data_IF_152275929296
#
_entry.id   IF_152275929296
#
_cell.length_a   1.000
_cell.length_b   1.000
_cell.length_c   1.000
_cell.angle_alpha   90.00
_cell.angle_beta   90.00
_cell.angle_gamma   90.00
#
_symmetry.space_group_name_H-M   'P 1'
#
loop_
_entity.id
_entity.type
_entity.pdbx_description
1 polymer ?
#
# COMPACT_ATOMS: atom_id res chain seq x y z
N UNK A 1 9.99 24.72 20.03
CA UNK A 1 10.63 23.53 20.22
C UNK A 1 10.92 23.11 19.69
N UNK A 2 12.71 22.02 19.75
CA UNK A 2 13.25 21.88 18.82
C UNK A 2 12.49 21.16 17.38
N UNK A 3 13.38 21.98 16.26
CA UNK A 3 12.44 21.40 15.09
C UNK A 3 11.97 19.68 14.66
N UNK A 4 12.97 18.78 15.17
CA UNK A 4 13.19 17.72 14.70
C UNK A 4 12.32 16.99 16.04
N UNK A 5 11.80 17.20 16.79
CA UNK A 5 10.94 16.92 18.11
C UNK A 5 9.26 17.32 17.32
N UNK A 6 9.08 18.31 16.64
CA UNK A 6 8.10 18.70 16.02
C UNK A 6 7.54 17.39 14.84
N UNK A 7 9.31 17.22 14.38
CA UNK A 7 8.44 16.70 12.75
C UNK A 7 8.76 15.32 13.46
N UNK A 8 8.82 14.34 14.21
CA UNK A 8 9.04 12.85 15.03
C UNK A 8 7.33 12.99 15.67
N UNK A 9 6.24 13.94 16.14
CA UNK A 9 5.72 14.04 16.59
C UNK A 9 4.50 14.02 15.18
N UNK A 10 4.79 14.72 14.36
CA UNK A 10 3.52 14.74 13.29
C UNK A 10 3.77 13.53 12.29
N UNK A 11 5.39 12.85 12.36
CA UNK A 11 5.45 11.61 11.80
C UNK A 11 4.65 10.54 12.41
N UNK A 12 4.25 10.44 13.73
CA UNK A 12 4.35 9.42 14.59
C UNK A 12 2.72 9.56 14.27
N UNK A 13 1.92 10.72 14.60
CA UNK A 13 0.26 10.63 14.81
C UNK A 13 0.24 10.88 13.23
N UNK A 14 0.64 11.03 12.04
CA UNK A 14 -0.06 11.20 10.92
C UNK A 14 0.29 9.70 10.33
N UNK A 15 1.46 9.11 10.86
CA UNK A 15 2.04 7.64 10.15
C UNK A 15 0.80 6.73 11.36
N UNK A 16 0.08 6.75 12.39
CA UNK A 16 -0.67 6.09 12.91
C UNK A 16 -2.20 6.04 12.53
N UNK A 17 -2.16 7.41 12.04
CA UNK A 17 -3.83 7.89 11.19
C UNK A 17 -3.68 7.54 10.02
N UNK A 18 -2.91 7.01 8.92
CA UNK A 18 -2.50 6.74 7.62
C UNK A 18 -2.20 5.08 8.17
N UNK A 19 -1.48 4.45 8.63
CA UNK A 19 -1.70 3.01 8.94
C UNK A 19 -2.93 2.15 9.19
N UNK A 20 -4.33 2.62 9.66
CA UNK A 20 -5.01 2.19 9.92
C UNK A 20 -5.71 2.24 8.59
N UNK A 21 -5.66 3.33 7.63
CA UNK A 21 -6.64 3.57 6.45
C UNK A 21 -5.57 2.35 5.41
N UNK A 22 -4.59 2.73 5.50
CA UNK A 22 -3.44 1.81 4.37
C UNK A 22 -3.52 0.33 4.88
N UNK A 23 -3.84 0.08 6.00
CA UNK A 23 -4.39 -1.54 6.36
C UNK A 23 -6.03 -2.09 5.91
N UNK A 24 -6.63 -0.92 5.67
CA UNK A 24 -8.21 -0.68 5.01
C UNK A 24 -7.73 -0.84 3.45
N UNK A 25 -7.23 -0.05 2.86
CA UNK A 25 -6.74 0.17 1.59
C UNK A 25 -5.58 -1.56 0.98
N UNK A 26 -5.15 -1.77 1.87
CA UNK A 26 -4.24 -3.03 1.31
C UNK A 26 -4.73 -4.00 1.77
N UNK A 27 -5.94 -4.58 2.44
CA UNK A 27 -7.18 -5.49 2.23
C UNK A 27 -8.22 -5.34 1.49
N UNK A 28 -8.90 -4.07 1.29
CA UNK A 28 -9.59 -4.15 -0.29
C UNK A 28 -8.83 -4.48 -1.36
N UNK A 29 -7.46 -3.94 -1.40
CA UNK A 29 -6.62 -4.25 -2.36
C UNK A 29 -5.99 -5.17 -2.48
N UNK A 30 -5.81 -6.12 -1.81
CA UNK A 30 -5.43 -7.71 -1.98
C UNK A 30 -6.44 -8.54 -2.52
N UNK A 31 -8.13 -7.64 -2.30
CA UNK A 31 -9.08 -8.85 -2.55
C UNK A 31 -9.45 -8.69 -3.76
N UNK A 32 -8.73 -7.32 -4.43
CA UNK A 32 -9.38 -7.10 -5.77
C UNK A 32 -7.91 -7.18 -6.96
N UNK A 33 -6.40 -7.45 -6.50
CA UNK A 33 -5.87 -8.50 -7.10
C UNK A 33 -6.37 -9.78 -7.43
N UNK A 34 -7.42 -10.92 -6.31
CA UNK A 34 -7.38 -12.21 -6.90
C UNK A 34 -8.95 -12.11 -7.30
N UNK A 35 -9.83 -10.87 -7.74
CA UNK A 35 -11.40 -10.99 -7.73
C UNK A 35 -11.62 -11.81 -8.91
N UNK A 36 -10.85 -12.05 -9.59
CA UNK A 36 -11.12 -12.88 -11.42
C UNK A 36 -11.43 -14.55 -10.57
N UNK A 37 -10.28 -14.80 -9.24
CA UNK A 37 -10.51 -16.30 -9.20
C UNK A 37 -11.49 -16.48 -8.18
N UNK A 38 -11.52 -15.77 -7.30
CA UNK A 38 -12.87 -15.30 -6.11
C UNK A 38 -14.58 -15.45 -6.61
N UNK A 39 -13.89 -14.50 -7.96
CA UNK A 39 -15.50 -14.63 -8.73
C UNK A 39 -15.82 -15.62 -10.02
N UNK A 40 -15.17 -16.58 -10.07
CA UNK A 40 -14.96 -17.53 -10.75
C UNK A 40 -15.42 -18.76 -10.24
N UNK A 41 -14.96 -18.55 -8.73
CA UNK A 41 -15.50 -19.81 -7.75
C UNK A 41 -17.05 -19.44 -7.48
N UNK A 42 -17.35 -18.02 -7.19
CA UNK A 42 -18.56 -17.71 -6.55
C UNK A 42 -19.33 -17.66 -7.56
N UNK A 43 -19.26 -17.13 -8.71
CA UNK A 43 -20.63 -17.40 -9.96
C UNK A 43 -19.52 -17.93 -11.29
N UNK A 44 -19.26 -19.88 -11.37
CA UNK A 44 -18.63 -20.03 -12.28
C UNK A 44 -19.16 -20.27 -13.27
N UNK A 45 -20.91 -20.06 -13.51
CA UNK A 45 -21.67 -20.01 -14.48
C UNK A 45 -21.39 -18.84 -15.92
N UNK A 46 -20.98 -17.57 -14.73
CA UNK A 46 -20.66 -16.13 -15.67
C UNK A 46 -19.67 -16.31 -16.53
N UNK A 47 -18.25 -17.22 -15.78
CA UNK A 47 -17.07 -17.15 -16.29
C UNK A 47 -16.50 -18.67 -16.71
N UNK A 48 -17.00 -19.44 -17.32
CA UNK A 48 -17.17 -20.86 -17.64
C UNK A 48 -18.16 -21.20 -18.64
N UNK A 49 -17.30 -21.29 -19.82
CA UNK A 49 -18.09 -21.81 -21.16
C UNK A 49 -17.84 -23.18 -21.61
N UNK A 50 -18.35 -23.84 -22.43
CA UNK A 50 -18.32 -25.25 -22.89
C UNK A 50 -17.15 -25.22 -24.21
N UNK A 51 -16.58 -25.38 -24.55
CA UNK A 51 -15.79 -25.12 -25.30
C UNK A 51 -16.43 -25.42 -26.78
N UNK A 52 -16.26 -25.39 -28.11
CA UNK A 52 -17.31 -25.20 -29.22
C UNK A 52 -16.12 -25.62 -30.11
N UNK A 53 -16.58 -26.13 -31.40
CA UNK A 53 -16.11 -26.13 -32.43
C UNK A 53 -15.63 -24.52 -33.29
N UNK A 54 -14.58 -23.82 -33.36
CA UNK A 54 -14.80 -22.40 -33.96
C UNK A 54 -15.24 -21.26 -32.90
N UNK A 55 -14.94 -20.21 -32.89
CA UNK A 55 -15.21 -18.72 -32.44
C UNK A 55 -15.59 -18.25 -33.08
N UNK A 56 -17.08 -16.98 -32.31
CA UNK A 56 -17.72 -16.60 -32.88
C UNK A 56 -17.09 -15.10 -33.66
N UNK A 57 -17.36 -14.65 -34.61
CA UNK A 57 -17.07 -13.33 -35.39
C UNK A 57 -17.15 -11.90 -34.14
N UNK A 58 -16.04 -11.49 -33.79
CA UNK A 58 -16.26 -10.43 -32.44
C UNK A 58 -17.06 -9.35 -32.87
N UNK A 59 -17.01 -8.49 -34.84
CA UNK A 59 -17.59 -7.72 -34.94
C UNK A 59 -18.99 -8.34 -35.18
N UNK A 60 -19.38 -9.45 -35.22
CA UNK A 60 -20.87 -9.60 -35.09
C UNK A 60 -21.26 -10.22 -33.70
N UNK A 61 -20.53 -10.16 -32.53
CA UNK A 61 -20.91 -10.48 -31.01
C UNK A 61 -20.73 -8.36 -31.15
N UNK A 62 -19.87 -7.82 -31.36
CA UNK A 62 -19.66 -6.58 -30.88
C UNK A 62 -21.64 -5.71 -31.33
N UNK A 63 -22.05 -6.08 -32.34
CA UNK A 63 -23.22 -5.56 -33.72
C UNK A 63 -24.18 -6.15 -32.64
N UNK A 64 -24.43 -7.24 -32.50
CA UNK A 64 -25.31 -7.93 -31.29
C UNK A 64 -25.67 -6.86 -30.24
N UNK A 65 -24.78 -6.63 -29.21
CA UNK A 65 -24.31 -6.13 -27.96
C UNK A 65 -24.90 -4.71 -28.43
N UNK A 66 -24.13 -3.84 -29.23
CA UNK A 66 -24.89 -2.56 -29.85
C UNK A 66 -26.08 -2.66 -30.19
N UNK A 67 -26.73 -3.15 -30.75
CA UNK A 67 -28.05 -3.46 -31.34
C UNK A 67 -29.40 -3.79 -30.04
N UNK A 68 -28.63 -4.76 -29.15
CA UNK A 68 -29.21 -4.32 -27.84
C UNK A 68 -29.33 -3.17 -27.23
N UNK A 69 -28.24 -2.80 -26.55
CA UNK A 69 -27.51 -1.50 -26.01
C UNK A 69 -27.81 -0.01 -26.61
N UNK A 70 -28.39 0.69 -27.45
CA UNK A 70 -28.32 1.93 -28.50
C UNK A 70 -27.93 2.94 -28.21
N UNK A 71 -27.80 3.34 -26.69
CA UNK A 71 -26.94 4.26 -26.16
C UNK A 71 -25.10 4.00 -25.84
N UNK A 72 -25.10 2.85 -26.03
CA UNK A 72 -24.05 2.11 -25.83
C UNK A 72 -22.80 1.70 -26.87
N UNK A 73 -21.31 1.44 -26.75
CA UNK A 73 -20.72 1.17 -27.93
C UNK A 73 -20.28 0.34 -27.31
N UNK A 74 -19.07 -0.83 -27.77
CA UNK A 74 -18.39 -1.45 -27.36
C UNK A 74 -16.60 -0.74 -27.34
N UNK A 75 -16.40 -0.79 -26.29
CA UNK A 75 -15.30 0.30 -25.90
C UNK A 75 -13.85 -0.85 -26.17
N UNK A 76 -14.16 -2.05 -25.21
CA UNK A 76 -12.72 -3.45 -25.74
C UNK A 76 -13.23 -4.91 -24.83
N UNK A 77 -12.60 -5.89 -25.16
CA UNK A 77 -12.74 -7.25 -25.31
C UNK A 77 -11.60 -7.49 -24.29
N UNK A 78 -11.86 -7.88 -23.10
CA UNK A 78 -10.74 -8.85 -22.41
C UNK A 78 -11.35 -10.21 -22.69
N UNK A 79 -10.06 -10.78 -22.73
CA UNK A 79 -9.81 -12.35 -22.78
C UNK A 79 -9.59 -12.63 -21.90
N UNK A 80 -9.74 -13.51 -21.52
CA UNK A 80 -8.97 -14.61 -20.42
C UNK A 80 -8.50 -15.91 -20.98
N UNK A 81 -6.76 -16.06 -21.22
CA UNK A 81 -6.30 -16.85 -21.42
C UNK A 81 -6.86 -18.68 -21.11
N UNK A 82 -7.43 -18.96 -20.75
CA UNK A 82 -8.24 -20.27 -20.86
C UNK A 82 -9.31 -20.53 -21.47
N UNK A 83 -9.45 -21.41 -22.19
CA UNK A 83 -9.96 -22.52 -23.18
C UNK A 83 -11.83 -22.25 -22.62
N UNK A 84 -11.69 -22.58 -21.53
CA UNK A 84 -13.25 -22.56 -20.90
C UNK A 84 -13.42 -21.10 -20.66
N UNK A 85 -12.87 -19.86 -20.51
CA UNK A 85 -13.58 -18.85 -20.37
C UNK A 85 -14.10 -17.71 -21.28
N UNK A 86 -15.56 -17.34 -20.61
CA UNK A 86 -16.00 -16.10 -20.80
C UNK A 86 -15.15 -15.22 -21.72
N UNK A 87 -15.58 -14.02 -22.71
CA UNK A 87 -15.04 -12.75 -23.28
C UNK A 87 -15.82 -11.55 -22.43
N UNK A 88 -15.29 -11.29 -21.52
CA UNK A 88 -15.82 -9.95 -20.99
C UNK A 88 -15.34 -8.93 -22.03
N UNK A 89 -16.83 -8.04 -22.29
CA UNK A 89 -16.96 -6.80 -22.95
C UNK A 89 -17.23 -5.88 -22.55
N UNK A 90 -16.11 -5.05 -22.19
CA UNK A 90 -16.67 -3.40 -21.68
C UNK A 90 -17.07 -2.21 -22.28
N UNK A 91 -18.30 -1.87 -21.58
CA UNK A 91 -19.24 -0.51 -22.18
C UNK A 91 -18.53 0.53 -22.26
N UNK A 92 -19.11 1.18 -23.48
CA UNK A 92 -18.34 2.90 -23.56
C UNK A 92 -19.87 3.47 -23.83
N UNK A 93 -19.91 5.01 -22.94
CA UNK A 93 -21.40 5.58 -23.90
C UNK A 93 -20.68 5.77 -25.13
N UNK A 94 -21.54 6.22 -26.04
CA UNK A 94 -21.43 6.27 -27.63
C UNK A 94 -20.86 8.01 -27.81
N UNK A 95 -21.31 9.06 -27.28
CA UNK A 95 -20.15 9.58 -26.96
C UNK A 95 -18.80 9.80 -26.58
N UNK A 96 -18.62 9.08 -25.14
CA UNK A 96 -17.33 9.07 -25.00
C UNK A 96 -16.11 7.94 -26.33
N UNK A 97 -16.72 7.16 -26.42
CA UNK A 97 -16.15 6.50 -28.16
C UNK A 97 -16.08 6.80 -28.92
N UNK A 98 -17.05 7.85 -29.23
CA UNK A 98 -16.61 9.13 -30.36
C UNK A 98 -15.78 10.00 -30.16
N UNK A 99 -15.35 10.67 -29.18
CA UNK A 99 -14.11 11.43 -27.98
C UNK A 99 -13.14 10.30 -28.22
N UNK A 100 -13.00 8.68 -28.38
CA UNK A 100 -11.97 7.99 -28.15
C UNK A 100 -11.17 8.14 -26.51
N UNK A 101 -12.34 8.11 -25.96
CA UNK A 101 -12.72 8.24 -24.27
C UNK A 101 -13.24 7.21 -23.89
N UNK A 102 -12.32 6.42 -22.85
CA UNK A 102 -12.99 5.27 -21.96
C UNK A 102 -13.93 6.49 -20.60
N UNK A 103 -15.45 5.88 -20.89
CA UNK A 103 -16.35 6.18 -19.78
C UNK A 103 -16.82 5.21 -18.59
N UNK A 104 -15.27 5.30 -17.70
CA UNK A 104 -15.01 3.92 -16.57
C UNK A 104 -16.57 4.17 -15.93
N UNK A 105 -17.30 5.31 -15.39
CA UNK A 105 -17.60 6.25 -14.14
C UNK A 105 -19.35 5.98 -14.36
N UNK A 106 -19.89 5.38 -15.68
CA UNK A 106 -21.26 5.23 -15.48
C UNK A 106 -21.96 4.74 -16.44
N UNK A 107 -21.24 4.41 -17.08
CA UNK A 107 -21.77 2.70 -18.51
C UNK A 107 -22.61 1.98 -18.16
N UNK A 108 -23.84 2.26 -17.85
CA UNK A 108 -24.97 0.86 -17.75
C UNK A 108 -25.75 0.07 -18.76
N UNK A 109 -24.96 -1.27 -19.17
CA UNK A 109 -24.53 -2.33 -18.58
C UNK A 109 -23.14 -2.05 -18.80
N UNK A 110 -22.15 -1.95 -18.00
CA UNK A 110 -20.66 -1.38 -18.07
C UNK A 110 -20.14 -2.78 -18.60
N UNK A 111 -20.30 -4.05 -17.96
CA UNK A 111 -19.97 -5.60 -18.30
C UNK A 111 -20.58 -6.56 -18.95
N UNK A 112 -20.24 -7.30 -19.81
CA UNK A 112 -21.33 -8.07 -20.90
C UNK A 112 -20.18 -9.42 -20.90
N UNK A 113 -21.01 -10.48 -20.32
CA UNK A 113 -20.13 -11.38 -20.61
C UNK A 113 -20.90 -12.44 -21.76
N UNK A 114 -19.71 -12.71 -22.72
CA UNK A 114 -20.14 -13.76 -23.62
C UNK A 114 -19.40 -14.99 -24.02
N UNK A 115 -20.20 -15.89 -24.97
CA UNK A 115 -19.78 -17.20 -25.16
C UNK A 115 -18.81 -16.72 -26.21
N UNK A 116 -17.35 -16.98 -26.41
CA UNK A 116 -16.43 -16.78 -27.50
C UNK A 116 -16.56 -18.01 -28.78
N UNK A 117 -17.36 -18.97 -28.35
CA UNK A 117 -17.68 -20.10 -29.12
C UNK A 117 -18.85 -19.76 -30.25
N UNK A 118 -20.21 -19.95 -29.62
CA UNK A 118 -21.58 -18.92 -29.61
C UNK A 118 -22.44 -17.79 -30.06
N UNK A 119 -20.43 -16.75 -29.57
CA UNK A 119 -21.56 -15.66 -29.44
C UNK A 119 -22.46 -15.25 -28.72
N UNK A 120 -23.35 -16.37 -27.51
CA UNK A 120 -24.02 -16.01 -26.60
C UNK A 120 -23.72 -15.05 -25.66
N UNK A 121 -24.77 -14.26 -25.25
CA UNK A 121 -24.79 -13.43 -24.22
C UNK A 121 -25.10 -14.54 -22.52
N UNK A 122 -23.99 -14.39 -21.92
CA UNK A 122 -23.96 -14.80 -20.59
C UNK A 122 -25.15 -14.41 -19.95
N UNK A 123 -24.13 -12.86 -19.49
CA UNK A 123 -24.96 -11.90 -18.79
C UNK A 123 -24.58 -10.15 -18.70
N UNK A 124 -25.09 -9.70 -17.84
CA UNK A 124 -24.09 -8.56 -17.71
C UNK A 124 -24.38 -7.70 -16.85
N UNK A 125 -23.63 -6.85 -16.79
CA UNK A 125 -23.15 -6.99 -14.95
C UNK A 125 -23.20 -5.09 -14.89
N UNK A 126 -23.37 -4.45 -14.23
CA UNK A 126 -23.11 -3.06 -13.58
C UNK A 126 -22.30 -3.22 -12.41
N UNK A 127 -20.81 -2.27 -13.16
CA UNK A 127 -19.59 -1.95 -12.27
C UNK A 127 -19.93 -1.18 -11.47
N UNK A 128 -19.76 -1.25 -10.05
CA UNK A 128 -20.40 0.35 -8.95
C UNK A 128 -21.64 0.34 -8.33
N UNK A 129 -22.23 -0.99 -8.66
CA UNK A 129 -23.88 -0.82 -8.07
C UNK A 129 -23.29 -1.28 -7.16
N UNK A 130 -24.71 -0.73 -6.16
CA UNK A 130 -24.10 -1.44 -4.36
C UNK A 130 -25.35 -2.97 -4.87
N UNK A 131 -24.70 -3.90 -3.99
CA UNK A 131 -25.70 -5.63 -4.19
C UNK A 131 -24.69 -6.58 -3.10
N UNK A 132 -25.33 -6.79 -1.88
CA UNK A 132 -25.17 -8.08 -0.88
C UNK A 132 -24.85 -9.56 -2.12
N UNK A 133 -25.37 -9.34 -3.37
CA UNK A 133 -25.24 -10.91 -4.37
C UNK A 133 -23.86 -10.92 -4.51
N UNK A 134 -23.41 -11.86 -4.75
CA UNK A 134 -22.64 -12.56 -5.06
C UNK A 134 -21.79 -11.95 -6.17
N UNK A 135 -22.17 -11.62 -7.22
CA UNK A 135 -21.90 -10.99 -8.27
C UNK A 135 -21.84 -9.31 -7.98
N UNK A 136 -21.49 -9.20 -7.46
CA UNK A 136 -22.01 -7.58 -6.96
C UNK A 136 -21.06 -6.67 -5.56
N UNK A 137 -20.54 -8.33 -4.91
CA UNK A 137 -19.27 -7.75 -3.70
C UNK A 137 -17.78 -7.28 -4.14
N UNK A 138 -17.37 -7.74 -5.49
CA UNK A 138 -16.33 -7.29 -6.10
C UNK A 138 -16.66 -5.91 -6.22
N UNK A 139 -17.24 -5.53 -7.45
CA UNK A 139 -17.89 -4.04 -7.37
C UNK A 139 -17.82 -3.12 -6.29
N UNK A 140 -18.59 -3.51 -5.11
CA UNK A 140 -18.75 -3.06 -4.21
C UNK A 140 -17.41 -2.27 -3.29
N UNK A 141 -16.53 -3.81 -3.38
CA UNK A 141 -15.42 -3.69 -2.65
C UNK A 141 -14.24 -2.62 -3.80
N UNK A 142 -14.42 -2.20 -4.88
CA UNK A 142 -13.85 -1.81 -5.67
C UNK A 142 -14.30 -0.27 -5.32
N UNK A 143 -15.59 -0.07 -5.67
CA UNK A 143 -16.03 1.11 -4.99
C UNK A 143 -15.38 1.45 -3.51
N UNK A 144 -15.06 1.15 -2.76
CA UNK A 144 -14.69 1.36 -1.44
C UNK A 144 -13.28 1.51 -1.13
N UNK A 145 -12.42 0.81 -2.22
CA UNK A 145 -11.24 0.99 -2.24
C UNK A 145 -10.76 2.40 -3.06
N UNK A 146 -11.25 2.52 -4.21
CA UNK A 146 -10.85 3.81 -5.35
C UNK A 146 -11.73 4.73 -4.40
N UNK A 147 -12.84 5.05 -4.04
CA UNK A 147 -13.64 6.07 -3.74
C UNK A 147 -14.31 6.54 -2.37
N UNK A 148 -13.90 5.11 -1.31
CA UNK A 148 -14.74 5.40 -0.27
C UNK A 148 -15.98 5.24 -0.53
N UNK A 149 -17.06 5.17 -1.37
CA UNK A 149 -17.96 5.04 -1.57
C UNK A 149 -18.51 7.39 -1.91
N UNK A 150 -17.98 7.38 -1.37
CA UNK A 150 -17.53 9.11 -1.96
C UNK A 150 -18.16 9.55 -3.25
N UNK A 151 -17.78 8.67 -3.85
CA UNK A 151 -17.24 9.06 -5.48
C UNK A 151 -16.26 10.00 -5.88
N UNK A 152 -16.81 11.04 -6.30
CA UNK A 152 -15.11 11.57 -6.93
C UNK A 152 -14.63 12.16 -5.71
N UNK A 153 -15.04 13.02 -4.65
CA UNK A 153 -14.59 13.61 -3.06
C UNK A 153 -13.90 12.76 -2.96
N UNK A 154 -14.61 11.06 -2.81
CA UNK A 154 -13.93 10.10 -2.45
C UNK A 154 -12.49 9.84 -3.05
N UNK A 155 -12.25 10.07 -4.30
CA UNK A 155 -10.70 9.90 -5.09
C UNK A 155 -9.83 10.93 -4.67
N UNK A 156 -10.61 12.31 -4.09
CA UNK A 156 -9.95 13.44 -4.03
C UNK A 156 -9.42 13.00 -2.43
N UNK A 157 -10.16 12.51 -1.51
CA UNK A 157 -9.77 12.03 -0.22
C UNK A 157 -8.61 10.84 -0.45
N UNK A 158 -8.38 9.71 -1.16
CA UNK A 158 -7.97 8.90 -1.43
C UNK A 158 -6.49 9.80 -1.93
N UNK A 159 -6.85 10.14 -2.90
CA UNK A 159 -5.48 11.26 -3.43
C UNK A 159 -4.25 12.20 -2.33
N UNK A 160 -5.30 12.92 -1.47
CA UNK A 160 -4.81 13.47 -0.14
C UNK A 160 -3.82 12.88 0.44
N UNK A 161 -4.67 11.40 0.94
CA UNK A 161 -4.13 10.70 2.09
C UNK A 161 -2.88 9.72 1.42
N UNK A 162 -2.89 9.48 0.12
CA UNK A 162 -1.25 8.92 -0.82
C UNK A 162 -0.47 10.16 -0.39
N UNK A 163 -0.92 11.62 -0.63
CA UNK A 163 0.45 12.71 -0.96
C UNK A 163 0.69 12.61 0.67
N UNK A 164 -0.06 12.25 1.23
CA UNK A 164 0.32 12.74 3.50
C UNK A 164 1.16 11.50 3.41
N UNK A 165 0.65 9.99 2.69
CA UNK A 165 1.53 9.02 3.23
C UNK A 165 3.19 9.87 2.52
N UNK A 166 3.46 9.75 1.07
CA UNK A 166 4.77 10.38 0.72
C UNK A 166 5.15 11.52 1.15
N UNK A 167 4.61 12.32 2.11
CA UNK A 167 5.13 13.34 2.69
C UNK A 167 5.55 12.80 4.12
N UNK A 168 4.66 11.78 4.78
CA UNK A 168 5.53 11.54 5.67
C UNK A 168 6.45 10.07 5.68
N UNK A 169 6.01 9.41 4.65
CA UNK A 169 7.97 8.94 4.23
C UNK A 169 8.93 9.67 4.33
N UNK A 170 8.98 10.91 3.12
CA UNK A 170 10.31 11.68 3.49
C UNK A 170 10.57 12.19 4.87
N UNK A 171 9.61 12.53 5.70
CA UNK A 171 10.17 13.18 7.14
C UNK A 171 10.44 11.69 7.80
N UNK A 172 9.78 10.62 7.95
CA UNK A 172 10.94 9.13 7.99
C UNK A 172 11.94 9.15 7.79
N UNK A 173 12.14 9.19 6.73
CA UNK A 173 13.88 8.90 5.81
C UNK A 173 15.00 10.48 6.68
N UNK A 174 14.27 11.22 6.85
CA UNK A 174 15.15 12.54 6.95
C UNK A 174 15.29 11.86 8.85
N UNK A 175 14.57 11.68 9.44
CA UNK A 175 14.60 11.39 11.02
C UNK A 175 15.32 10.07 10.95
N UNK A 176 15.43 8.94 9.94
CA UNK A 176 16.01 7.99 9.96
C UNK A 176 17.33 7.84 9.41
N UNK A 177 18.05 9.45 8.84
CA UNK A 177 19.08 9.73 7.77
C UNK A 177 20.60 9.39 9.41
N UNK A 178 21.19 8.54 9.41
CA UNK A 178 22.38 8.89 10.22
C UNK A 178 23.09 10.68 10.11
N UNK A 179 22.80 10.91 11.91
CA UNK A 179 23.65 11.94 11.72
C UNK A 179 25.19 12.13 11.03
N UNK A 180 25.01 12.28 9.69
CA UNK A 180 26.41 12.18 9.38
C UNK A 180 27.69 13.24 10.38
N UNK A 181 28.07 12.39 10.91
CA UNK A 181 29.24 12.75 11.45
C UNK A 181 30.44 13.17 10.50
N UNK A 182 30.01 14.61 9.66
CA UNK A 182 31.21 15.03 9.21
C UNK A 182 32.97 14.74 10.05
N UNK A 183 33.56 13.38 9.59
CA UNK A 183 34.95 13.01 10.09
C UNK A 183 35.91 14.15 10.11
N UNK A 184 36.21 15.11 11.19
CA UNK A 184 36.83 16.69 11.24
C UNK A 184 36.34 17.33 12.70
N UNK A 185 35.41 17.15 13.36
CA UNK A 185 34.82 17.79 14.46
C UNK A 185 35.82 16.71 15.47
N UNK A 186 37.03 16.60 15.29
CA UNK A 186 37.92 16.77 16.58
C UNK A 186 37.36 16.33 17.67
N UNK A 187 36.94 15.95 18.99
CA UNK A 187 36.87 15.93 20.08
C UNK A 187 38.01 17.23 20.85
N UNK A 188 36.94 18.26 20.77
CA UNK A 188 37.72 19.06 21.72
C UNK A 188 38.33 18.61 22.97
N UNK A 189 39.68 18.07 23.04
CA UNK A 189 40.33 17.62 24.30
C UNK A 189 39.71 16.83 25.66
N UNK A 190 39.66 15.52 25.17
CA UNK A 190 40.32 14.90 26.23
C UNK A 190 41.66 15.61 27.13
N UNK A 191 41.53 16.70 27.70
CA UNK A 191 42.12 16.74 29.18
C UNK A 191 41.79 16.42 30.48
N UNK A 192 42.59 15.90 31.08
CA UNK A 192 42.24 15.25 32.54
C UNK A 192 41.73 13.91 32.93
N UNK A 193 42.37 12.76 33.14
CA UNK A 193 42.53 12.07 33.31
C UNK A 193 44.06 11.98 33.74
N UNK A 194 44.58 12.46 34.83
CA UNK A 194 45.59 12.13 35.80
C UNK A 194 45.57 10.95 36.29
N UNK A 195 46.44 10.40 36.63
CA UNK A 195 46.03 8.75 37.30
C UNK A 195 46.02 9.45 38.88
N UNK A 196 44.96 8.94 39.56
CA UNK A 196 44.86 9.34 40.86
C UNK A 196 45.90 8.67 41.70
N UNK A 197 46.81 9.41 42.42
CA UNK A 197 47.90 8.80 43.08
C UNK A 197 46.78 8.15 44.20
N UNK A 198 47.42 6.75 44.27
CA UNK A 198 47.22 5.99 45.56
C UNK A 198 47.41 6.56 46.24
N UNK A 199 46.10 6.58 47.22
CA UNK A 199 45.53 6.99 48.72
C UNK A 199 46.41 5.89 49.57
N UNK A 200 47.68 7.18 50.57
CA UNK A 200 48.37 6.26 51.57
C UNK A 200 47.24 6.25 52.72
N UNK A 201 47.38 5.08 53.26
CA UNK A 201 46.81 4.85 54.90
C UNK A 201 48.07 5.00 55.96
N UNK A 202 47.96 5.82 56.89
CA UNK A 202 49.28 5.69 57.56
C UNK A 202 47.85 5.14 58.81
N UNK A 203 48.62 3.88 59.05
CA UNK A 203 48.02 3.36 60.06
C UNK A 203 48.68 3.89 60.95
N UNK A 204 48.46 4.42 61.99
CA UNK A 204 49.07 4.45 63.71
C UNK A 204 49.59 3.31 64.34
N UNK A 205 50.80 3.24 64.83
CA UNK A 205 51.02 1.84 65.92
C UNK A 205 50.42 2.23 67.15
N UNK A 206 49.72 1.41 67.70
CA UNK A 206 49.17 2.32 69.06
C UNK A 206 50.27 2.51 70.14
N UNK A 207 50.57 3.70 70.75
CA UNK A 207 51.84 4.36 71.58
C UNK A 207 52.92 5.24 71.25
N UNK A 208 53.28 5.49 69.69
CA UNK A 208 54.49 6.34 69.26
C UNK A 208 53.94 7.75 69.52
N UNK A 209 55.25 8.61 69.44
CA UNK A 209 55.30 9.63 69.39
C UNK A 209 54.78 10.22 68.06
N UNK A 210 54.19 11.40 67.54
CA UNK A 210 53.65 11.92 66.20
C UNK A 210 54.35 11.83 65.08
N UNK A 211 56.02 11.73 65.29
CA UNK A 211 56.77 11.80 64.59
C UNK A 211 57.15 10.78 63.35
N UNK A 212 56.96 9.83 63.80
CA UNK A 212 57.50 8.58 62.66
C UNK A 212 55.79 7.64 62.14
N UNK A 213 55.75 8.23 61.39
CA UNK A 213 54.69 7.48 60.02
C UNK A 213 55.71 7.14 59.06
N UNK A 214 56.22 5.75 58.79
CA UNK A 214 57.31 5.41 58.07
C UNK A 214 56.04 4.88 56.53
N UNK A 215 56.40 5.77 55.34
CA UNK A 215 55.73 4.86 54.71
C UNK A 215 56.54 3.73 53.24
N UNK A 216 55.05 3.01 53.30
CA UNK A 216 55.60 1.68 52.57
C UNK A 216 55.25 1.90 51.13
N UNK A 217 55.62 1.81 49.93
CA UNK A 217 55.45 1.77 48.62
C UNK A 217 54.91 0.41 48.68
N UNK A 218 53.85 0.24 47.56
CA UNK A 218 53.83 -1.23 47.06
C UNK A 218 54.48 -1.72 46.49
N UNK A 219 55.49 -3.19 45.89
CA UNK A 219 56.48 -3.48 44.67
C UNK A 219 55.44 -3.19 43.60
N UNK A 220 55.81 -3.37 42.57
CA UNK A 220 55.52 -3.77 40.64
C UNK A 220 55.87 -5.12 41.06
N UNK A 221 54.51 -5.97 40.75
CA UNK A 221 54.74 -7.56 40.33
C UNK A 221 54.49 -7.33 38.96
N UNK A 222 55.53 -8.33 38.38
CA UNK A 222 56.00 -8.97 37.07
C UNK A 222 55.24 -9.90 36.37
N UNK A 223 54.19 -10.16 35.66
CA UNK A 223 54.34 -10.36 34.43
C UNK A 223 52.73 -9.93 33.72
#
# INVERSE_FOLDING_TARGET
>A
MTFRKSLQRIHRWCGIALAAFLVLAGVTGAFLAFHHEIEAALVPELHRVTPGPGRASLDEVAARIESRHPTLAVGYFLFTPDEGAAIRVIMNTRRAAGEGRLDRDSPKPSEIFVDPYTGAILGERNWGEFGATRSHFAPMVYRLHMSLFLGEAGQWITAAVAATWIVTLLIGAVLAAPRLRLPGQGVPGEMARRPRAPSSTCTARSGSPPSSCSWSSPSPGST
#
